data_IF_632907798570
#
_entry.id   IF_632907798570
#
_cell.length_a   1.000
_cell.length_b   1.000
_cell.length_c   1.000
_cell.angle_alpha   90.00
_cell.angle_beta   90.00
_cell.angle_gamma   90.00
#
_symmetry.space_group_name_H-M   'P 1'
#
loop_
_entity.id
_entity.type
_entity.pdbx_description
1 polymer ?
#
# COMPACT_ATOMS: atom_id res chain seq x y z
N UNK A 1 -11.84 9.00 29.03
CA UNK A 1 -11.68 7.76 28.26
C UNK A 1 -10.66 7.54 26.98
N UNK A 2 -9.72 6.38 26.74
CA UNK A 2 -8.99 6.52 25.83
C UNK A 2 -9.12 5.55 24.92
N UNK A 3 -8.90 5.51 23.40
CA UNK A 3 -9.22 5.17 22.08
C UNK A 3 -8.23 5.11 21.39
N UNK A 4 -7.83 3.78 20.69
CA UNK A 4 -6.52 3.92 20.20
C UNK A 4 -7.01 3.02 18.86
N UNK A 5 -6.60 3.67 17.54
CA UNK A 5 -6.63 3.02 16.39
C UNK A 5 -5.49 2.79 15.51
N UNK A 6 -5.38 1.42 15.42
CA UNK A 6 -4.26 0.82 14.67
C UNK A 6 -4.82 0.64 12.69
N UNK A 7 -3.22 0.35 11.90
CA UNK A 7 -3.63 0.33 10.85
C UNK A 7 -3.50 0.57 9.95
N UNK A 8 -3.53 0.53 7.97
CA UNK A 8 -2.65 1.29 7.39
C UNK A 8 -4.05 2.00 6.44
N UNK A 9 -5.01 1.70 6.49
CA UNK A 9 -6.65 1.98 6.42
C UNK A 9 -7.32 3.95 7.10
N UNK A 10 -6.13 4.86 6.18
CA UNK A 10 -6.40 6.30 6.52
C UNK A 10 -7.51 6.57 6.22
N UNK A 11 -8.63 6.04 5.48
CA UNK A 11 -9.88 6.59 5.50
C UNK A 11 -10.48 6.09 6.26
N UNK A 12 -10.93 4.99 6.55
CA UNK A 12 -11.50 4.11 7.67
C UNK A 12 -11.64 4.72 9.05
N UNK A 13 -10.34 4.76 9.21
CA UNK A 13 -9.67 5.27 10.91
C UNK A 13 -10.09 7.00 10.30
N UNK A 14 -10.20 7.39 9.78
CA UNK A 14 -10.44 9.48 9.72
C UNK A 14 -12.07 9.21 9.50
N UNK A 15 -12.82 7.94 9.24
CA UNK A 15 -14.56 8.15 9.05
C UNK A 15 -14.74 7.61 10.72
N UNK A 16 -13.88 7.14 11.35
CA UNK A 16 -13.95 6.43 12.97
C UNK A 16 -13.87 7.77 13.77
N UNK A 17 -12.73 8.11 13.40
CA UNK A 17 -12.51 9.43 14.26
C UNK A 17 -13.48 10.26 14.45
N UNK A 18 -14.38 10.72 12.93
CA UNK A 18 -15.23 11.51 12.90
C UNK A 18 -16.57 11.28 13.26
N UNK A 19 -16.77 9.80 13.47
CA UNK A 19 -18.34 9.29 14.36
C UNK A 19 -17.54 9.43 15.59
N UNK A 20 -16.25 8.97 16.18
CA UNK A 20 -15.97 8.88 17.40
C UNK A 20 -16.54 10.49 17.65
N UNK A 21 -15.66 11.72 17.34
CA UNK A 21 -15.73 13.16 17.37
C UNK A 21 -17.54 13.68 17.73
N UNK A 22 -18.00 12.90 17.15
CA UNK A 22 -19.38 13.55 16.45
C UNK A 22 -20.67 13.21 17.69
N UNK A 23 -20.33 11.50 18.06
CA UNK A 23 -20.55 11.22 19.39
C UNK A 23 -20.29 12.00 20.78
N UNK A 24 -18.89 12.17 20.49
CA UNK A 24 -18.64 12.68 22.11
C UNK A 24 -18.93 13.82 22.18
N UNK A 25 -19.01 14.78 21.22
CA UNK A 25 -18.80 16.64 21.25
C UNK A 25 -20.12 17.19 20.48
N UNK A 26 -20.90 16.12 19.78
CA UNK A 26 -22.33 16.73 19.00
C UNK A 26 -21.89 17.59 18.00
N UNK A 27 -22.45 19.15 18.02
CA UNK A 27 -22.03 20.20 17.30
C UNK A 27 -20.78 20.98 17.41
N UNK A 28 -20.11 20.55 18.43
CA UNK A 28 -18.68 21.06 19.12
C UNK A 28 -17.50 20.59 18.69
N UNK A 29 -18.09 19.89 17.23
CA UNK A 29 -16.42 19.08 16.58
C UNK A 29 -15.61 20.13 16.23
N UNK A 30 -15.87 21.40 15.81
CA UNK A 30 -15.38 22.48 15.37
C UNK A 30 -15.17 23.03 16.28
N UNK A 31 -14.94 23.29 17.87
CA UNK A 31 -14.54 24.62 18.79
C UNK A 31 -13.09 23.99 18.86
N UNK A 32 -12.21 24.83 18.39
CA UNK A 32 -10.94 24.53 19.22
C UNK A 32 -11.13 24.24 20.93
N UNK A 33 -11.64 24.66 21.55
CA UNK A 33 -12.02 24.58 23.14
C UNK A 33 -12.29 23.33 23.26
N UNK A 34 -13.01 22.53 22.32
CA UNK A 34 -13.87 21.25 23.15
C UNK A 34 -12.91 19.96 21.78
N UNK A 35 -12.06 20.24 21.27
CA UNK A 35 -11.40 19.26 20.21
C UNK A 35 -10.09 19.69 19.93
N UNK A 36 -8.98 19.18 20.33
CA UNK A 36 -7.79 19.34 20.31
C UNK A 36 -7.01 17.95 19.58
N UNK A 37 -6.48 18.69 17.94
CA UNK A 37 -5.80 17.64 16.98
C UNK A 37 -4.77 17.95 17.08
N UNK A 38 -3.74 17.15 17.80
CA UNK A 38 -2.00 16.99 17.64
C UNK A 38 -1.94 16.02 16.66
N UNK A 39 -0.48 16.42 15.71
CA UNK A 39 -0.16 16.07 14.65
C UNK A 39 1.91 15.56 15.06
N UNK A 40 1.65 14.33 15.31
CA UNK A 40 3.02 13.90 16.00
C UNK A 40 4.09 14.23 14.82
N UNK A 41 3.95 15.06 13.63
CA UNK A 41 4.93 15.32 13.19
C UNK A 41 4.77 16.99 12.67
N UNK A 42 4.03 17.28 13.86
CA UNK A 42 3.95 18.92 13.71
C UNK A 42 5.29 19.73 14.35
N UNK A 43 6.02 20.45 13.19
CA UNK A 43 7.47 20.90 13.08
C UNK A 43 7.42 22.36 14.01
N UNK A 44 6.37 22.63 14.28
CA UNK A 44 6.11 23.94 15.76
C UNK A 44 5.70 24.12 16.85
N UNK A 45 5.61 22.79 17.02
CA UNK A 45 5.60 21.75 18.70
C UNK A 45 7.11 21.01 19.38
N UNK A 46 7.28 21.78 19.82
CA UNK A 46 8.33 21.58 20.04
C UNK A 46 8.99 20.14 21.45
N UNK A 47 7.80 19.76 22.02
CA UNK A 47 7.44 18.24 22.79
C UNK A 47 5.85 17.82 22.25
N UNK A 48 6.10 16.91 21.26
CA UNK A 48 4.62 16.61 21.72
C UNK A 48 4.12 15.48 22.03
N UNK A 49 4.89 14.66 23.43
CA UNK A 49 4.26 14.25 24.52
C UNK A 49 3.58 15.64 25.73
N UNK A 50 4.62 16.66 25.54
CA UNK A 50 4.03 17.81 26.21
C UNK A 50 2.70 18.18 26.08
N UNK A 51 2.52 18.19 24.84
CA UNK A 51 1.72 19.42 24.17
C UNK A 51 0.44 18.02 24.63
N UNK A 52 0.88 17.02 24.09
CA UNK A 52 -0.89 16.27 24.35
C UNK A 52 -0.83 15.74 25.51
N UNK A 53 0.02 16.01 27.09
CA UNK A 53 -0.37 15.81 28.22
C UNK A 53 -1.09 17.27 28.94
N UNK A 54 -0.44 18.28 28.32
CA UNK A 54 -1.29 19.60 28.37
C UNK A 54 -2.24 19.62 28.12
N UNK A 55 -2.91 18.96 26.57
CA UNK A 55 -3.86 19.45 26.59
C UNK A 55 -4.91 18.64 27.27
N UNK A 56 -4.79 17.66 27.75
CA UNK A 56 -5.30 16.30 28.38
C UNK A 56 -5.68 16.89 29.86
N UNK A 57 -4.81 17.55 29.91
CA UNK A 57 -4.65 18.19 31.63
C UNK A 57 -5.31 19.11 31.73
N UNK A 58 -5.69 20.09 30.58
CA UNK A 58 -6.65 21.44 30.69
C UNK A 58 -7.86 21.21 31.18
N UNK A 59 -8.44 21.58 32.28
CA UNK A 59 -9.97 21.29 32.19
C UNK A 59 -10.56 23.05 31.59
N UNK A 60 -11.17 22.42 30.71
CA UNK A 60 -12.14 23.81 29.92
C UNK A 60 -13.27 24.25 30.98
N UNK A 61 -12.98 25.56 31.19
CA UNK A 61 -13.74 26.15 32.12
C UNK A 61 -15.19 26.04 31.08
N UNK A 62 -15.40 26.20 29.82
CA UNK A 62 -16.28 26.58 28.79
C UNK A 62 -17.39 24.97 28.55
N UNK A 63 -16.50 24.06 28.40
CA UNK A 63 -16.70 23.14 27.64
C UNK A 63 -16.99 21.69 28.66
N UNK A 64 -18.13 21.11 29.18
CA UNK A 64 -18.21 19.68 29.72
C UNK A 64 -17.03 18.41 29.35
N UNK A 65 -16.99 18.48 27.80
CA UNK A 65 -15.84 17.69 27.59
C UNK A 65 -14.95 17.94 26.51
N UNK A 66 -13.69 17.58 26.36
CA UNK A 66 -12.78 17.59 25.71
C UNK A 66 -12.46 16.54 25.02
N UNK A 67 -12.32 16.61 23.81
CA UNK A 67 -11.22 15.26 23.08
C UNK A 67 -10.15 15.93 22.67
N UNK A 68 -9.41 15.09 22.92
CA UNK A 68 -7.28 15.36 22.88
C UNK A 68 -7.68 13.94 21.10
N UNK A 69 -7.12 14.51 20.24
CA UNK A 69 -6.65 13.93 18.88
C UNK A 69 -5.23 13.45 18.58
N UNK A 70 -4.60 12.50 19.23
CA UNK A 70 -3.26 12.40 18.24
C UNK A 70 -2.94 11.71 17.28
N UNK A 71 -3.01 12.67 16.40
CA UNK A 71 -2.35 11.89 14.73
C UNK A 71 -1.38 11.49 14.23
N UNK A 72 -0.65 10.82 13.53
CA UNK A 72 0.50 9.70 13.21
C UNK A 72 1.25 9.53 14.23
N UNK A 73 1.03 8.65 15.23
CA UNK A 73 1.49 8.79 16.75
C UNK A 73 3.07 7.55 16.76
N UNK A 74 3.16 6.84 15.52
CA UNK A 74 4.11 6.39 14.65
C UNK A 74 5.17 6.91 14.06
N UNK A 75 5.26 8.36 14.21
CA UNK A 75 6.15 9.56 13.93
C UNK A 75 6.68 9.88 15.06
N UNK A 76 6.13 10.08 16.27
CA UNK A 76 6.58 10.28 17.20
C UNK A 76 7.93 9.62 17.67
N UNK A 77 9.41 10.25 18.36
CA UNK A 77 10.44 10.02 18.63
C UNK A 77 10.00 9.50 19.66
N UNK A 78 11.07 8.65 20.04
CA UNK A 78 11.07 7.01 21.05
C UNK A 78 10.64 7.75 22.64
N UNK A 79 11.45 9.22 23.04
CA UNK A 79 11.38 10.23 23.72
C UNK A 79 9.52 9.90 24.35
N UNK A 80 9.19 11.01 23.43
CA UNK A 80 7.92 11.15 23.51
C UNK A 80 6.81 9.98 23.48
N UNK A 81 7.14 8.70 22.67
CA UNK A 81 6.22 7.59 23.05
C UNK A 81 6.75 7.43 24.67
N UNK A 82 7.94 7.30 25.04
CA UNK A 82 8.03 7.13 26.62
C UNK A 82 6.91 7.84 27.61
N UNK A 83 7.40 9.59 27.39
CA UNK A 83 6.44 10.19 28.40
C UNK A 83 5.17 9.87 28.12
N UNK A 84 4.47 9.69 27.24
CA UNK A 84 3.00 9.62 26.90
C UNK A 84 2.73 7.93 27.61
N UNK A 85 3.31 7.06 27.58
CA UNK A 85 2.86 6.01 27.87
C UNK A 85 3.57 5.82 29.06
N UNK A 86 4.36 6.21 30.05
CA UNK A 86 4.57 6.71 31.44
C UNK A 86 3.24 7.00 31.89
N UNK A 87 3.09 8.66 31.45
CA UNK A 87 1.44 9.06 31.48
C UNK A 87 0.33 8.46 31.62
N UNK A 88 0.16 7.91 30.61
CA UNK A 88 -1.04 6.68 30.48
C UNK A 88 -1.14 5.85 30.98
N UNK A 89 0.38 5.14 32.31
CA UNK A 89 0.20 4.15 33.17
C UNK A 89 -0.41 4.79 34.35
N UNK A 90 -0.50 6.22 34.13
CA UNK A 90 -1.49 6.58 35.64
C UNK A 90 -2.60 7.04 35.59
N UNK A 91 -3.35 6.07 34.40
CA UNK A 91 -4.76 6.01 34.32
C UNK A 91 -6.00 7.61 34.46
N UNK A 92 -4.92 8.95 33.38
CA UNK A 92 -5.42 9.99 33.43
C UNK A 92 -7.04 9.68 32.96
N UNK A 93 -7.69 10.94 33.63
CA UNK A 93 -9.35 11.24 33.54
C UNK A 93 -9.29 12.34 32.44
N UNK A 94 -9.22 11.68 31.03
CA UNK A 94 -9.38 12.55 29.67
C UNK A 94 -9.90 11.65 28.78
N UNK A 95 -10.26 12.50 28.03
CA UNK A 95 -11.07 11.61 26.78
C UNK A 95 -9.47 11.85 25.14
N UNK A 96 -9.07 10.73 25.02
CA UNK A 96 -7.91 10.72 24.07
C UNK A 96 -7.97 9.77 23.44
N UNK A 97 -7.51 10.44 21.65
CA UNK A 97 -7.48 9.42 20.62
C UNK A 97 -6.46 9.09 20.35
N UNK A 98 -5.80 8.22 20.06
CA UNK A 98 -4.15 8.41 19.40
C UNK A 98 -4.70 7.09 18.20
N UNK A 99 -3.94 7.77 17.28
CA UNK A 99 -4.10 6.94 16.03
C UNK A 99 -2.96 6.96 15.39
N UNK A 100 -2.51 5.51 15.19
CA UNK A 100 -1.41 4.92 14.70
C UNK A 100 -1.18 4.18 13.01
N UNK A 101 0.32 4.00 12.33
CA UNK A 101 -0.13 2.81 11.17
C UNK A 101 0.14 1.83 11.74
N UNK A 102 0.83 1.69 12.79
CA UNK A 102 1.48 0.60 13.70
C UNK A 102 1.82 0.56 15.08
N UNK A 103 0.49 0.14 15.94
CA UNK A 103 1.44 0.46 17.47
C UNK A 103 2.25 -0.90 17.67
N UNK A 104 2.21 -1.91 17.07
CA UNK A 104 3.00 -2.94 17.21
C UNK A 104 4.32 -2.56 16.97
N UNK A 105 4.80 -2.46 15.31
CA UNK A 105 6.17 -2.56 15.15
C UNK A 105 6.93 -0.63 15.70
N UNK A 106 5.86 -0.01 15.39
CA UNK A 106 6.37 2.03 15.77
C UNK A 106 5.81 2.39 16.95
N UNK A 107 5.01 1.97 17.61
CA UNK A 107 4.73 2.80 18.62
C UNK A 107 4.92 1.90 20.01
N UNK A 108 5.56 1.22 20.39
CA UNK A 108 6.07 -0.24 21.26
C UNK A 108 5.98 0.34 22.67
N UNK A 109 6.35 1.37 22.99
CA UNK A 109 6.20 1.68 24.25
C UNK A 109 4.71 1.99 24.58
N UNK A 110 3.91 2.81 23.56
CA UNK A 110 2.40 3.41 24.22
C UNK A 110 1.65 1.90 23.78
N UNK A 111 2.04 1.24 22.66
CA UNK A 111 1.29 -0.17 22.87
C UNK A 111 1.24 -1.03 24.21
N UNK A 112 2.25 -1.16 24.57
CA UNK A 112 2.71 -1.81 25.66
C UNK A 112 1.83 -1.23 27.38
N UNK A 113 2.26 0.02 27.43
CA UNK A 113 0.92 1.04 28.19
C UNK A 113 -0.27 0.56 28.06
N UNK A 114 -1.27 0.82 26.82
CA UNK A 114 -2.22 0.54 26.43
C UNK A 114 -2.98 -0.81 26.74
N UNK A 115 -1.99 -1.64 26.53
CA UNK A 115 -2.23 -3.23 27.05
C UNK A 115 -2.40 -2.92 28.60
N UNK A 116 -1.48 -2.88 29.40
CA UNK A 116 -1.11 -2.22 30.95
C UNK A 116 -2.99 -2.15 31.26
N UNK A 117 -3.25 -1.03 30.86
CA UNK A 117 -4.38 -0.40 31.38
C UNK A 117 -5.70 -0.96 30.57
N UNK A 118 -5.34 -2.32 29.60
CA UNK A 118 -6.74 -2.71 28.89
C UNK A 118 -7.24 -1.65 28.22
N UNK A 119 -6.97 -1.26 27.54
CA UNK A 119 -7.43 -0.61 26.36
C UNK A 119 -7.33 -1.20 25.15
N UNK A 120 -8.39 -1.40 24.45
CA UNK A 120 -8.42 -2.05 23.57
C UNK A 120 -8.07 -1.42 21.95
N UNK A 121 -7.07 -2.27 21.48
CA UNK A 121 -6.86 -1.36 20.06
C UNK A 121 -7.65 -1.68 18.95
N UNK A 122 -8.30 -1.30 18.00
CA UNK A 122 -8.94 -0.91 16.97
C UNK A 122 -8.24 -1.06 15.89
N UNK A 123 -8.45 -2.24 15.06
CA UNK A 123 -7.64 -2.57 13.65
C UNK A 123 -8.40 -2.18 12.07
N UNK A 124 -7.39 -1.04 11.58
CA UNK A 124 -8.00 -0.60 10.45
C UNK A 124 -6.93 -1.63 9.38
N UNK A 125 -6.96 -2.97 8.86
CA UNK A 125 -6.16 -3.19 7.58
C UNK A 125 -6.48 -2.47 6.27
N UNK A 126 -5.53 -2.30 5.35
CA UNK A 126 -6.41 -2.04 4.07
C UNK A 126 -6.83 -3.42 3.54
N UNK A 127 -8.03 -3.23 2.90
CA UNK A 127 -8.48 -4.13 1.93
C UNK A 127 -7.14 -4.83 0.89
N UNK A 128 -7.75 -6.38 1.37
CA UNK A 128 -6.72 -7.06 0.38
C UNK A 128 -7.06 -6.69 -1.37
N UNK A 129 -6.32 -6.94 -1.92
CA UNK A 129 -6.05 -6.70 -3.43
C UNK A 129 -7.68 -7.58 -3.82
N UNK A 130 -7.74 -8.59 -3.70
CA UNK A 130 -9.14 -9.34 -3.90
C UNK A 130 -9.95 -8.89 -3.33
N UNK A 131 -10.40 -7.58 -2.28
CA UNK A 131 -11.12 -7.46 -1.41
C UNK A 131 -11.42 -5.97 -1.96
N UNK A 132 -10.64 -5.41 -2.58
CA UNK A 132 -10.84 -3.80 -2.86
C UNK A 132 -11.71 -3.55 -3.70
N UNK A 133 -12.75 -4.74 -5.16
CA UNK A 133 -13.37 -4.25 -5.90
C UNK A 133 -14.60 -4.19 -5.05
N UNK A 134 -14.79 -5.14 -4.32
CA UNK A 134 -16.03 -5.03 -3.40
C UNK A 134 -16.21 -4.66 -2.35
N UNK A 135 -14.79 -3.72 -1.80
CA UNK A 135 -14.96 -2.92 -0.82
C UNK A 135 -15.23 -1.09 -1.25
N UNK A 136 -14.55 -1.12 -2.50
CA UNK A 136 -15.30 -0.12 -3.56
C UNK A 136 -16.75 -0.33 -4.10
N UNK A 137 -17.30 -0.73 -4.23
CA UNK A 137 -18.82 -1.15 -4.34
C UNK A 137 -19.44 -0.79 -3.25
N UNK A 138 -19.19 -1.28 -2.12
CA UNK A 138 -19.80 -1.60 -0.88
C UNK A 138 -20.06 0.17 -0.28
N UNK A 139 -18.49 0.37 -0.86
CA UNK A 139 -18.58 2.28 -0.37
C UNK A 139 -19.51 3.17 -1.11
N UNK A 140 -19.10 2.96 -2.35
CA UNK A 140 -19.96 3.65 -3.66
C UNK A 140 -21.74 3.73 -2.81
N UNK A 141 -21.93 2.38 -2.23
CA UNK A 141 -23.28 2.45 -1.95
C UNK A 141 -23.82 2.58 -0.59
N UNK A 142 -23.12 2.49 0.16
CA UNK A 142 -23.05 2.98 1.51
C UNK A 142 -23.13 4.69 1.84
N UNK A 143 -21.98 5.06 1.36
CA UNK A 143 -21.85 6.49 1.55
C UNK A 143 -22.78 7.43 0.45
N UNK A 144 -22.81 7.31 -0.95
CA UNK A 144 -23.37 8.03 -1.57
C UNK A 144 -24.85 7.75 -2.07
N UNK A 145 -25.24 6.32 -1.35
CA UNK A 145 -26.24 5.67 -2.38
C UNK A 145 -26.07 5.67 -4.10
N UNK A 146 -25.36 5.24 -4.56
CA UNK A 146 -24.80 5.24 -5.55
C UNK A 146 -24.25 3.81 -5.85
N UNK A 147 -24.39 3.19 -7.79
CA UNK A 147 -23.99 2.40 -8.03
C UNK A 147 -22.74 2.60 -8.78
N UNK A 148 -21.63 1.83 -8.62
CA UNK A 148 -20.97 1.46 -9.44
C UNK A 148 -20.93 0.42 -10.70
N UNK A 149 -20.41 0.11 -11.82
CA UNK A 149 -20.50 -0.93 -12.89
C UNK A 149 -19.20 -1.84 -12.17
N UNK A 150 -19.32 -2.70 -12.86
CA UNK A 150 -17.84 -3.78 -12.58
C UNK A 150 -16.91 -3.51 -13.57
N UNK A 151 -16.88 -3.42 -14.44
CA UNK A 151 -15.90 -2.69 -15.05
C UNK A 151 -15.02 -1.08 -14.64
N UNK A 152 -15.93 -0.61 -14.34
CA UNK A 152 -15.75 0.56 -13.77
C UNK A 152 -14.76 0.41 -12.27
N UNK A 153 -15.28 -0.70 -11.26
CA UNK A 153 -14.57 -1.17 -9.77
C UNK A 153 -13.44 -1.47 -10.48
N UNK A 154 -13.29 -2.17 -11.60
CA UNK A 154 -11.86 -2.85 -11.80
C UNK A 154 -11.10 -1.77 -12.45
N UNK A 155 -11.42 -0.97 -13.27
CA UNK A 155 -10.55 0.24 -13.87
C UNK A 155 -9.76 1.17 -12.06
N UNK A 156 -10.74 1.01 -11.54
CA UNK A 156 -10.41 2.07 -10.19
C UNK A 156 -9.32 1.09 -9.40
N UNK A 157 -9.61 0.15 -9.13
CA UNK A 157 -8.91 -0.88 -8.70
C UNK A 157 -7.08 -1.40 -9.10
N UNK A 158 -7.25 -1.38 -10.54
CA UNK A 158 -6.06 -0.84 -11.59
C UNK A 158 -5.41 0.00 -11.33
N UNK A 159 -5.99 1.30 -11.30
CA UNK A 159 -5.51 2.77 -11.49
C UNK A 159 -5.11 3.30 -10.48
N UNK A 160 -5.79 2.80 -9.15
CA UNK A 160 -5.56 3.65 -8.00
C UNK A 160 -4.79 2.65 -6.84
N UNK A 161 -5.13 1.48 -6.96
CA UNK A 161 -4.83 0.04 -6.25
C UNK A 161 -5.67 0.03 -4.90
N UNK A 162 -4.55 -0.27 -3.79
CA UNK A 162 -5.29 -0.30 -2.53
C UNK A 162 -4.78 1.10 -0.97
N UNK A 163 -5.07 2.17 -2.62
CA UNK A 163 -5.21 3.48 -1.76
C UNK A 163 -6.92 4.00 -1.50
N UNK A 164 -6.90 3.54 -0.48
CA UNK A 164 -8.71 3.68 0.06
C UNK A 164 -9.08 5.49 0.10
N UNK A 165 -7.83 6.24 0.73
CA UNK A 165 -8.61 7.40 0.65
C UNK A 165 -8.31 8.07 -0.92
N UNK A 166 -7.50 7.68 -1.36
CA UNK A 166 -6.96 8.12 -3.11
C UNK A 166 -8.54 8.15 -3.73
N UNK A 167 -8.88 6.80 -3.53
CA UNK A 167 -9.77 5.85 -4.28
C UNK A 167 -11.21 7.01 -3.76
N UNK A 168 -11.62 7.27 -2.67
CA UNK A 168 -12.83 8.38 -1.95
C UNK A 168 -12.43 9.64 -2.94
N UNK A 169 -11.37 10.43 -2.82
CA UNK A 169 -10.68 11.29 -3.17
C UNK A 169 -11.38 11.47 -4.60
N UNK A 170 -11.28 10.58 -5.32
CA UNK A 170 -11.35 10.84 -7.10
C UNK A 170 -12.83 10.62 -7.25
N UNK A 171 -13.11 9.83 -6.73
CA UNK A 171 -14.59 9.28 -6.51
C UNK A 171 -15.25 10.72 -5.87
N UNK A 172 -14.82 11.52 -4.86
CA UNK A 172 -15.79 12.72 -4.55
C UNK A 172 -15.55 13.92 -5.35
N UNK A 173 -14.34 13.92 -6.31
CA UNK A 173 -14.20 14.71 -7.31
C UNK A 173 -15.38 14.81 -8.24
N UNK A 174 -15.41 13.35 -8.77
CA UNK A 174 -16.51 13.02 -9.49
C UNK A 174 -17.85 13.41 -8.96
N UNK A 175 -18.61 13.13 -8.08
CA UNK A 175 -19.69 13.71 -7.85
C UNK A 175 -19.83 15.18 -7.74
N UNK A 176 -18.63 15.66 -7.58
CA UNK A 176 -18.89 17.21 -7.35
C UNK A 176 -18.84 17.71 -8.55
N UNK A 177 -18.29 17.18 -9.86
CA UNK A 177 -18.27 17.71 -10.92
C UNK A 177 -19.76 16.95 -12.27
N UNK A 178 -20.50 16.12 -10.97
CA UNK A 178 -21.43 15.86 -11.90
C UNK A 178 -22.29 15.04 -10.55
N UNK A 179 -23.06 16.12 -9.87
CA UNK A 179 -24.08 15.78 -9.11
C UNK A 179 -24.94 14.79 -9.48
N UNK A 180 -25.84 14.60 -10.55
CA UNK A 180 -26.51 13.87 -11.39
C UNK A 180 -26.06 12.41 -10.94
N UNK A 181 -24.91 12.16 -11.18
CA UNK A 181 -24.69 11.38 -11.57
C UNK A 181 -25.03 9.81 -10.58
N UNK A 182 -26.11 9.12 -11.47
CA UNK A 182 -26.56 7.87 -10.73
C UNK A 182 -25.54 6.84 -10.59
N UNK A 183 -24.78 6.16 -11.44
CA UNK A 183 -23.77 5.19 -11.64
C UNK A 183 -23.11 5.52 -12.02
N UNK A 184 -21.61 5.31 -11.34
CA UNK A 184 -20.44 5.27 -12.21
C UNK A 184 -19.89 4.12 -13.09
N UNK A 185 -19.66 4.78 -14.02
CA UNK A 185 -19.48 3.73 -15.41
C UNK A 185 -18.12 4.06 -15.56
N UNK A 186 -17.37 2.96 -16.56
CA UNK A 186 -16.03 2.68 -16.97
C UNK A 186 -15.33 4.00 -17.55
N UNK A 187 -16.24 4.81 -18.74
CA UNK A 187 -16.08 5.93 -19.69
C UNK A 187 -15.50 7.05 -18.29
N UNK A 188 -16.88 7.28 -17.80
CA UNK A 188 -16.72 8.57 -16.92
C UNK A 188 -15.28 8.46 -15.97
N UNK A 189 -15.03 7.11 -15.30
CA UNK A 189 -13.60 6.92 -14.41
C UNK A 189 -12.67 7.65 -15.24
N UNK A 190 -12.90 6.97 -16.55
CA UNK A 190 -11.40 7.55 -17.33
C UNK A 190 -11.28 8.80 -17.69
N UNK A 191 -12.41 9.65 -18.42
CA UNK A 191 -12.37 10.67 -18.35
C UNK A 191 -11.78 11.78 -17.31
N UNK A 192 -11.69 11.52 -15.77
CA UNK A 192 -11.98 11.94 -14.76
C UNK A 192 -10.48 11.51 -14.17
N UNK A 193 -9.91 10.31 -14.12
CA UNK A 193 -8.94 9.82 -13.12
C UNK A 193 -8.05 9.24 -14.22
N UNK A 194 -6.78 10.29 -13.78
CA UNK A 194 -5.51 9.79 -14.34
C UNK A 194 -5.03 8.54 -13.28
N UNK A 195 -4.72 7.73 -14.40
CA UNK A 195 -4.21 6.19 -13.77
C UNK A 195 -2.93 6.97 -12.51
N UNK A 196 -2.89 6.82 -11.55
CA UNK A 196 -1.65 6.70 -10.26
C UNK A 196 -0.92 6.10 -10.42
N UNK A 197 -1.75 4.79 -11.07
CA UNK A 197 -0.64 3.56 -10.70
C UNK A 197 0.88 3.73 -10.84
N UNK A 198 1.36 3.45 -9.73
CA UNK A 198 2.85 3.45 -9.77
C UNK A 198 3.16 1.84 -10.41
N UNK A 199 3.65 2.14 -11.72
CA UNK A 199 3.72 0.66 -12.24
C UNK A 199 5.18 0.19 -11.28
N UNK A 200 5.07 -1.05 -11.42
CA UNK A 200 6.39 -2.04 -10.51
C UNK A 200 7.35 -2.92 -11.05
N UNK A 201 8.67 -2.71 -11.69
CA UNK A 201 9.49 -3.12 -12.48
C UNK A 201 8.91 -4.64 -12.47
N UNK A 202 8.70 -5.58 -11.32
CA UNK A 202 8.60 -6.61 -10.70
C UNK A 202 6.98 -7.32 -11.63
N UNK A 203 6.53 -6.21 -12.10
CA UNK A 203 5.35 -6.75 -13.08
C UNK A 203 5.45 -7.41 -13.96
N UNK A 204 6.98 -6.99 -14.74
CA UNK A 204 7.01 -8.03 -15.82
C UNK A 204 7.45 -9.31 -15.49
N UNK A 205 7.16 -10.05 -14.26
CA UNK A 205 7.75 -11.30 -14.03
C UNK A 205 6.64 -12.45 -14.51
N UNK A 206 5.60 -11.67 -14.48
CA UNK A 206 4.21 -12.58 -14.83
C UNK A 206 4.51 -13.30 -15.97
N UNK A 207 4.37 -11.72 -17.31
CA UNK A 207 4.13 -12.46 -18.60
C UNK A 207 5.41 -13.24 -18.82
N UNK A 208 6.57 -12.72 -18.63
CA UNK A 208 7.94 -13.11 -18.89
C UNK A 208 7.46 -15.12 -18.61
N UNK A 209 7.72 -15.44 -17.21
CA UNK A 209 7.07 -16.49 -16.60
C UNK A 209 6.15 -17.15 -17.47
N UNK A 210 5.17 -16.41 -17.77
CA UNK A 210 4.26 -17.53 -19.00
C UNK A 210 4.75 -17.85 -19.85
N UNK A 211 6.39 -17.19 -20.85
CA UNK A 211 6.57 -17.07 -22.05
C UNK A 211 5.10 -16.37 -22.98
N UNK A 212 4.60 -15.10 -22.86
CA UNK A 212 3.55 -14.74 -23.70
C UNK A 212 4.64 -13.71 -23.94
N UNK A 213 4.76 -13.67 -25.50
CA UNK A 213 5.35 -12.46 -25.38
C UNK A 213 4.61 -11.04 -26.19
N UNK A 214 3.43 -11.24 -26.55
CA UNK A 214 2.47 -10.21 -26.59
C UNK A 214 2.47 -9.48 -25.00
N UNK A 215 1.71 -10.11 -24.10
CA UNK A 215 1.99 -9.25 -23.02
C UNK A 215 3.02 -9.21 -22.34
N UNK A 216 4.51 -9.61 -22.50
CA UNK A 216 5.56 -9.30 -22.13
C UNK A 216 5.90 -8.08 -23.02
N UNK A 217 5.71 -8.12 -24.29
CA UNK A 217 6.15 -6.69 -25.00
C UNK A 217 5.22 -5.44 -24.72
N UNK A 218 3.94 -5.97 -24.47
CA UNK A 218 3.04 -4.45 -23.78
C UNK A 218 3.70 -4.21 -22.72
N UNK A 219 3.44 -5.18 -21.54
CA UNK A 219 4.05 -4.80 -20.07
C UNK A 219 5.65 -4.16 -20.38
N UNK A 220 6.52 -4.87 -21.26
CA UNK A 220 7.68 -4.05 -21.21
C UNK A 220 7.44 -2.29 -21.59
N UNK A 221 6.99 -2.05 -22.67
CA UNK A 221 6.53 -0.59 -23.41
C UNK A 221 5.65 0.30 -22.09
N UNK A 222 4.82 -0.43 -20.79
CA UNK A 222 4.37 0.50 -20.35
C UNK A 222 5.26 0.66 -19.08
N UNK A 223 6.35 -0.34 -18.17
CA UNK A 223 7.72 -0.38 -18.05
C UNK A 223 8.40 1.08 -18.28
N UNK A 224 8.92 1.03 -19.59
CA UNK A 224 10.05 1.55 -20.11
C UNK A 224 9.39 2.84 -20.29
N UNK A 225 8.17 3.47 -20.87
CA UNK A 225 7.99 4.37 -20.82
C UNK A 225 7.16 5.26 -19.31
N UNK A 226 7.12 4.70 -18.47
CA UNK A 226 6.75 5.28 -16.95
C UNK A 226 7.95 6.11 -16.63
N UNK A 227 8.05 7.17 -16.22
CA UNK A 227 9.09 8.46 -15.84
C UNK A 227 9.66 8.33 -14.82
N UNK A 228 9.56 7.46 -13.94
CA UNK A 228 10.59 6.87 -12.74
C UNK A 228 10.88 5.39 -12.89
N UNK A 229 10.65 4.57 -14.00
CA UNK A 229 11.15 3.55 -14.59
C UNK A 229 12.16 3.47 -15.82
N UNK A 230 13.56 2.82 -15.78
CA UNK A 230 14.59 2.63 -16.83
C UNK A 230 14.64 1.41 -17.11
N UNK A 231 15.49 0.82 -18.05
CA UNK A 231 15.23 -0.35 -18.19
C UNK A 231 16.48 -0.53 -17.41
N UNK A 232 17.21 -0.34 -16.59
CA UNK A 232 18.00 -0.78 -15.25
C UNK A 232 17.21 -1.83 -14.45
N UNK A 233 16.35 -1.17 -13.62
CA UNK A 233 15.06 -2.03 -13.00
C UNK A 233 14.53 -3.05 -13.40
N UNK A 234 14.43 -3.15 -14.45
CA UNK A 234 13.78 -3.51 -15.40
C UNK A 234 14.78 -5.07 -15.84
N UNK A 235 15.74 -4.91 -15.99
CA UNK A 235 16.58 -5.67 -16.08
C UNK A 235 17.12 -6.53 -14.42
N UNK A 236 17.31 -5.93 -13.94
CA UNK A 236 17.75 -6.34 -12.12
C UNK A 236 15.95 -7.55 -12.00
N UNK A 237 14.93 -7.13 -12.29
CA UNK A 237 13.97 -7.81 -11.87
C UNK A 237 13.91 -9.04 -13.05
N UNK A 238 14.37 -9.05 -13.80
CA UNK A 238 14.37 -10.10 -14.79
C UNK A 238 15.56 -11.23 -14.26
N UNK A 239 16.45 -9.95 -14.20
CA UNK A 239 17.89 -11.45 -13.51
C UNK A 239 17.44 -12.36 -12.41
N UNK A 240 17.39 -11.46 -11.72
CA UNK A 240 16.37 -12.01 -10.47
C UNK A 240 15.73 -13.08 -10.48
N UNK A 241 14.71 -12.99 -10.99
CA UNK A 241 13.51 -14.22 -11.59
C UNK A 241 14.08 -15.05 -12.42
N UNK A 242 14.29 -14.82 -13.62
CA UNK A 242 15.28 -15.81 -14.45
C UNK A 242 16.13 -16.74 -13.20
N UNK A 243 16.98 -16.16 -12.36
CA UNK A 243 18.01 -16.77 -11.62
C UNK A 243 17.00 -17.67 -10.38
N UNK A 244 15.99 -17.03 -10.25
CA UNK A 244 14.99 -17.85 -8.86
C UNK A 244 14.08 -19.12 -9.55
N UNK A 245 13.86 -19.01 -10.77
CA UNK A 245 13.37 -19.96 -11.96
C UNK A 245 14.63 -20.99 -12.20
N UNK A 246 15.54 -20.60 -12.34
CA UNK A 246 16.98 -21.70 -12.43
C UNK A 246 17.01 -22.38 -11.41
N UNK A 247 17.42 -21.94 -10.04
CA UNK A 247 16.71 -22.30 -8.94
C UNK A 247 15.99 -23.41 -8.44
N UNK A 248 14.87 -23.13 -8.41
CA UNK A 248 13.57 -23.81 -8.81
C UNK A 248 13.55 -25.45 -9.46
N UNK A 249 14.03 -24.74 -10.77
CA UNK A 249 14.31 -26.13 -11.83
C UNK A 249 15.17 -26.90 -11.75
N UNK A 250 16.25 -26.83 -10.44
CA UNK A 250 17.37 -27.72 -10.33
C UNK A 250 17.27 -28.35 -9.38
N UNK A 251 16.08 -28.01 -8.36
CA UNK A 251 15.58 -28.48 -7.36
C UNK A 251 14.16 -29.08 -7.74
N UNK A 252 13.54 -29.18 -8.74
CA UNK A 252 12.66 -29.81 -9.39
C UNK A 252 13.47 -31.20 -9.74
N UNK A 253 14.29 -30.94 -10.74
CA UNK A 253 15.04 -31.97 -11.41
C UNK A 253 15.71 -33.23 -10.24
N UNK A 254 16.06 -32.84 -9.06
CA UNK A 254 16.52 -33.29 -7.79
C UNK A 254 15.32 -33.91 -7.55
N UNK A 255 14.03 -33.97 -7.32
CA UNK A 255 13.38 -34.43 -7.05
C UNK A 255 12.28 -34.13 -5.56
N UNK A 256 12.88 -32.69 -5.38
CA UNK A 256 12.68 -32.07 -4.25
C UNK A 256 11.18 -31.50 -4.01
N UNK A 257 10.40 -31.75 -3.39
CA UNK A 257 9.28 -31.39 -2.75
C UNK A 257 8.56 -29.97 -2.99
N UNK A 258 8.07 -29.35 -3.47
CA UNK A 258 7.92 -28.04 -4.00
C UNK A 258 7.46 -26.97 -2.63
N UNK A 259 6.91 -27.99 -1.53
CA UNK A 259 6.40 -27.08 -0.39
C UNK A 259 8.41 -26.93 0.30
N UNK A 260 9.18 -27.67 0.07
CA UNK A 260 11.08 -27.84 1.05
C UNK A 260 11.11 -26.67 -0.25
N UNK A 261 11.48 -26.31 -1.27
CA UNK A 261 11.79 -25.73 -2.25
C UNK A 261 10.93 -24.06 -1.83
N UNK A 262 9.77 -23.96 -1.47
CA UNK A 262 9.95 -22.68 -0.89
C UNK A 262 10.48 -22.19 0.69
N UNK A 263 10.43 -23.50 1.34
CA UNK A 263 11.20 -22.74 2.66
C UNK A 263 12.70 -22.84 2.43
N UNK A 264 12.78 -23.44 1.53
CA UNK A 264 14.77 -22.59 0.79
C UNK A 264 14.99 -21.53 0.37
N UNK A 265 13.97 -21.24 -0.18
CA UNK A 265 13.90 -20.04 -0.91
C UNK A 265 13.62 -18.78 -0.21
N UNK A 266 12.65 -18.99 0.99
CA UNK A 266 12.52 -18.04 1.72
C UNK A 266 11.13 -17.45 1.56
N UNK A 267 10.38 -18.39 0.70
CA UNK A 267 9.35 -17.21 0.11
C UNK A 267 7.91 -17.77 1.08
N UNK A 268 6.89 -16.94 1.46
CA UNK A 268 5.81 -17.99 1.97
C UNK A 268 5.25 -19.21 1.12
N UNK A 269 4.66 -19.99 1.29
CA UNK A 269 3.88 -21.10 0.57
C UNK A 269 3.22 -20.91 -0.25
N UNK A 270 2.30 -19.89 0.23
CA UNK A 270 1.17 -19.59 -0.29
C UNK A 270 0.99 -18.80 -1.64
N UNK A 271 2.14 -17.47 -1.16
CA UNK A 271 3.00 -16.49 -2.31
C UNK A 271 3.31 -17.44 -3.46
N UNK A 272 4.18 -18.47 -3.27
CA UNK A 272 4.94 -19.34 -4.00
C UNK A 272 4.22 -20.02 -5.18
N UNK A 273 2.85 -20.79 -4.44
CA UNK A 273 2.09 -21.35 -5.19
C UNK A 273 0.43 -21.22 -5.81
N UNK A 274 0.30 -20.39 -5.12
CA UNK A 274 -1.42 -19.68 -5.49
C UNK A 274 -1.08 -18.31 -6.37
N UNK A 275 0.19 -17.08 -5.70
CA UNK A 275 0.38 -16.05 -6.19
C UNK A 275 0.99 -16.03 -7.37
N UNK A 276 2.29 -16.72 -7.42
CA UNK A 276 3.68 -16.78 -8.25
C UNK A 276 3.58 -17.49 -9.20
N UNK A 277 2.94 -18.90 -9.25
CA UNK A 277 2.83 -19.59 -10.17
C UNK A 277 4.40 -20.14 -10.42
N UNK A 278 5.30 -19.72 -9.45
CA UNK A 278 6.52 -19.92 -10.25
C UNK A 278 6.83 -21.21 -10.53
N UNK A 279 6.50 -22.37 -9.74
CA UNK A 279 6.85 -23.79 -9.83
C UNK A 279 6.56 -23.60 -11.62
N UNK A 280 5.09 -23.28 -11.99
CA UNK A 280 4.48 -23.37 -13.73
C UNK A 280 5.31 -22.53 -14.83
N UNK A 281 5.81 -21.55 -14.02
CA UNK A 281 7.01 -20.67 -14.54
C UNK A 281 8.32 -21.20 -14.85
N UNK A 282 8.58 -22.07 -14.35
CA UNK A 282 9.92 -22.62 -14.01
C UNK A 282 9.84 -23.56 -14.99
N UNK A 283 8.96 -24.92 -15.14
CA UNK A 283 8.51 -25.50 -16.19
C UNK A 283 8.43 -25.20 -17.13
N UNK A 284 7.75 -23.72 -17.71
CA UNK A 284 7.91 -23.11 -19.11
C UNK A 284 9.32 -23.07 -19.32
N UNK A 285 10.36 -22.65 -18.69
CA UNK A 285 11.71 -22.55 -19.11
C UNK A 285 12.56 -23.54 -18.45
N UNK A 286 12.88 -24.04 -19.79
CA UNK A 286 14.40 -25.00 -20.10
C UNK A 286 15.54 -23.98 -19.51
N UNK A 287 16.18 -25.26 -18.55
CA UNK A 287 17.71 -24.78 -17.93
C UNK A 287 18.75 -23.86 -19.01
N UNK A 288 18.62 -24.64 -20.02
CA UNK A 288 19.91 -24.40 -20.88
C UNK A 288 19.40 -22.75 -21.83
N UNK A 289 18.20 -22.25 -21.99
CA UNK A 289 17.88 -21.31 -22.17
C UNK A 289 17.49 -20.24 -21.18
N UNK A 290 17.55 -20.40 -20.03
CA UNK A 290 17.60 -19.37 -18.28
C UNK A 290 19.28 -19.01 -18.37
N UNK A 291 19.59 -20.05 -18.88
CA UNK A 291 21.23 -19.85 -18.76
C UNK A 291 21.81 -18.78 -20.04
N UNK A 292 21.14 -18.84 -20.95
CA UNK A 292 21.58 -17.98 -22.36
C UNK A 292 21.47 -16.73 -21.97
N UNK A 293 19.43 -16.49 -21.38
CA UNK A 293 18.59 -15.61 -21.25
C UNK A 293 19.48 -14.76 -20.22
N UNK A 294 20.39 -15.55 -18.93
CA UNK A 294 20.97 -14.65 -18.17
C UNK A 294 22.13 -13.93 -18.44
N UNK A 295 22.87 -14.79 -19.63
CA UNK A 295 24.30 -14.19 -20.12
C UNK A 295 23.76 -12.89 -21.53
N UNK A 296 22.31 -13.27 -21.69
CA UNK A 296 22.10 -12.05 -23.17
C UNK A 296 21.56 -10.77 -21.52
N UNK A 297 21.20 -10.89 -21.08
CA UNK A 297 20.74 -9.74 -19.81
C UNK A 297 22.16 -9.32 -19.58
N UNK A 298 23.08 -9.87 -19.38
CA UNK A 298 24.60 -9.14 -18.57
C UNK A 298 24.96 -8.40 -19.67
N UNK A 299 24.68 -8.96 -21.05
CA UNK A 299 25.49 -8.14 -22.28
C UNK A 299 24.91 -6.77 -22.46
N UNK A 300 23.22 -7.01 -22.37
CA UNK A 300 22.06 -5.90 -22.88
C UNK A 300 22.36 -4.69 -21.50
N UNK A 301 22.81 -5.53 -20.38
CA UNK A 301 23.09 -4.38 -19.39
C UNK A 301 24.52 -3.42 -19.13
N UNK A 302 25.67 -4.53 -19.80
CA UNK A 302 26.51 -3.57 -20.26
C UNK A 302 26.18 -2.55 -21.63
N UNK A 303 25.74 -2.98 -22.54
CA UNK A 303 25.20 -2.22 -23.44
C UNK A 303 24.46 -1.00 -23.76
N UNK A 304 23.73 -1.14 -22.55
CA UNK A 304 22.82 -0.22 -22.11
C UNK A 304 23.77 1.32 -21.53
N UNK A 305 24.69 0.66 -20.58
CA UNK A 305 25.30 1.36 -19.47
C UNK A 305 26.83 2.11 -20.41
N UNK A 306 26.92 1.33 -21.31
CA UNK A 306 28.28 1.88 -22.40
C UNK A 306 27.34 2.78 -23.26
N UNK A 307 25.95 3.07 -23.60
CA UNK A 307 25.77 3.88 -24.54
C UNK A 307 25.33 3.56 -25.77
N UNK A 308 25.41 2.14 -25.58
CA UNK A 308 24.92 1.71 -27.43
C UNK A 308 23.50 1.40 -27.51
N UNK A 309 22.25 1.86 -26.53
CA UNK A 309 21.26 1.75 -26.69
C UNK A 309 20.53 3.43 -25.52
N UNK A 310 21.25 4.56 -26.77
CA UNK A 310 20.59 5.64 -26.20
C UNK A 310 19.45 5.63 -25.72
N UNK A 311 18.50 5.51 -26.78
CA UNK A 311 17.19 5.63 -26.63
C UNK A 311 16.21 4.86 -25.84
N UNK A 312 14.91 4.90 -24.99
CA UNK A 312 14.02 4.21 -24.47
C UNK A 312 13.74 3.30 -25.55
N UNK A 313 13.33 3.20 -26.72
CA UNK A 313 12.80 2.10 -27.79
C UNK A 313 14.36 1.45 -28.34
N UNK A 314 15.35 1.72 -27.98
CA UNK A 314 16.58 0.48 -28.73
C UNK A 314 16.58 -0.19 -26.86
N UNK A 315 16.39 0.42 -26.13
CA UNK A 315 16.39 -0.47 -24.60
C UNK A 315 14.99 -1.18 -24.58
N UNK A 316 14.18 -0.41 -25.05
CA UNK A 316 12.49 -1.98 -25.47
C UNK A 316 13.06 -2.66 -26.30
N UNK A 317 13.88 -2.53 -27.50
CA UNK A 317 14.11 -3.45 -28.67
C UNK A 317 14.86 -4.69 -28.11
N UNK A 318 16.17 -4.27 -27.69
CA UNK A 318 17.15 -5.00 -27.05
C UNK A 318 16.51 -6.08 -25.84
N UNK A 319 15.56 -5.60 -25.04
CA UNK A 319 14.58 -6.69 -23.97
C UNK A 319 13.89 -6.92 -24.54
N UNK A 320 12.82 -6.75 -24.97
CA UNK A 320 11.81 -7.33 -26.06
C UNK A 320 12.41 -8.95 -26.58
N UNK A 321 13.96 -8.52 -27.36
CA UNK A 321 14.39 -9.80 -28.03
C UNK A 321 14.75 -11.31 -27.16
N UNK A 322 14.39 -10.87 -25.96
CA UNK A 322 14.61 -12.02 -24.85
C UNK A 322 13.88 -12.93 -24.68
N UNK A 323 12.30 -12.70 -25.49
CA UNK A 323 11.61 -13.46 -25.34
C UNK A 323 10.76 -13.86 -26.60
N UNK A 324 11.20 -13.09 -27.45
CA UNK A 324 10.59 -13.81 -29.48
C UNK A 324 11.91 -14.26 -29.47
N UNK A 325 11.39 -15.74 -29.94
CA UNK A 325 12.08 -16.91 -29.95
C UNK A 325 12.99 -16.20 -31.57
N UNK A 326 14.38 -16.30 -31.92
CA UNK A 326 14.71 -16.20 -33.48
C UNK A 326 13.88 -17.04 -34.56
N UNK A 327 13.83 -16.48 -35.69
CA UNK A 327 13.07 -16.84 -37.11
C UNK A 327 14.12 -17.87 -37.47
#
# INVERSE_FOLDING_TARGET
>A
MIVALDGEDLYSKGEEIKVFLKKTLGDRVDDPMACAIIYATDPQIPSIAEAVIEACDTVSMFAEEQVVVLRQADSLKVSDQKIIADWLSTKPECTLLIEATSFKSKCTHISSALKKIKVSIQNFPLPKPWEIEKWITNLCYTRWNKRIESPATHYLADALGEDTANIVSELEKILMSHPELSSFTEDILRENIVSQRTLKPNEIQMPFGERNPQQYVQKLHELIEAPKIGATPIIYELYNYATKLLHVNAMLDKGIPEKEIAEKLGINHYVFFIKGNITRHARNWKTPILIRLLKRLAEIDLEIKSGKHPTRISQELALAALVIPPR
#
